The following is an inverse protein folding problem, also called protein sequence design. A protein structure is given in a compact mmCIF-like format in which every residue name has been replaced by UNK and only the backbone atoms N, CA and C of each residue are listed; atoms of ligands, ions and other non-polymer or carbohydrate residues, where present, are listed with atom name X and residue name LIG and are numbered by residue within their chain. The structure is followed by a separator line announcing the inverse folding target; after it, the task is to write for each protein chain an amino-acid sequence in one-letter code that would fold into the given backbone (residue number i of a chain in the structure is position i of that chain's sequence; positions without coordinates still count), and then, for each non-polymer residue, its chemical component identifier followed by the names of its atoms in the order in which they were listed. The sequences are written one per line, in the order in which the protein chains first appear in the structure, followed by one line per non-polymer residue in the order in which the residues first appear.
data_IF_111184772060
#
_entry.id   IF_111184772060
#
_cell.length_a   1.000
_cell.length_b   1.000
_cell.length_c   1.000
_cell.angle_alpha   90.00
_cell.angle_beta   90.00
_cell.angle_gamma   90.00
#
_symmetry.space_group_name_H-M   'P 1'
#
loop_
_entity.id
_entity.type
_entity.pdbx_description
1 polymer ?
#
# COMPACT_ATOMS: atom_id res chain seq x y z
N UNK A 1 8.19 -20.17 8.15
CA UNK A 1 8.51 -19.20 6.88
C UNK A 1 8.53 -17.68 7.57
N UNK A 2 9.59 -16.87 7.13
CA UNK A 2 9.30 -15.40 7.20
C UNK A 2 9.25 -14.76 5.66
N UNK A 3 8.59 -14.05 6.06
CA UNK A 3 8.24 -12.69 4.46
C UNK A 3 8.77 -11.63 4.79
N UNK A 4 9.53 -10.92 4.01
CA UNK A 4 10.83 -9.63 4.36
C UNK A 4 10.43 -9.04 2.75
N UNK A 5 10.47 -7.85 2.54
CA UNK A 5 10.75 -6.85 1.75
C UNK A 5 11.92 -6.63 0.96
N UNK A 6 12.15 -6.81 -0.28
CA UNK A 6 13.49 -6.20 -0.93
C UNK A 6 13.17 -5.27 -2.05
N UNK A 7 13.95 -4.31 -2.18
CA UNK A 7 14.13 -3.82 -3.43
C UNK A 7 14.99 -4.07 -4.48
N UNK A 8 14.79 -4.29 -6.03
CA UNK A 8 15.15 -4.29 -7.01
C UNK A 8 15.15 -2.69 -7.53
N UNK A 9 16.32 -3.44 -8.51
CA UNK A 9 16.65 -1.32 -9.64
C UNK A 9 17.05 -1.85 -10.94
N UNK A 10 16.55 -1.90 -12.35
CA UNK A 10 17.41 -1.89 -13.35
C UNK A 10 18.97 -1.77 -13.10
N UNK A 11 19.48 -2.80 -14.02
CA UNK A 11 20.82 -2.86 -14.53
C UNK A 11 21.06 -1.48 -15.32
N UNK A 12 20.27 -1.49 -16.21
CA UNK A 12 20.83 -0.30 -17.45
C UNK A 12 19.36 0.12 -17.42
N UNK A 13 19.69 2.02 -17.47
CA UNK A 13 18.13 2.32 -17.59
C UNK A 13 17.55 3.40 -19.01
N UNK A 14 18.62 2.67 -19.91
CA UNK A 14 18.82 3.05 -21.63
C UNK A 14 18.14 1.83 -21.88
N UNK A 15 17.95 0.36 -21.34
CA UNK A 15 17.25 -0.20 -22.35
C UNK A 15 15.86 -0.26 -21.98
N UNK A 16 14.96 0.20 -23.35
CA UNK A 16 13.64 0.64 -22.63
C UNK A 16 13.20 -0.63 -22.26
N UNK A 17 13.16 -1.37 -22.53
CA UNK A 17 12.91 -2.71 -21.94
C UNK A 17 13.37 -3.64 -20.93
N UNK A 18 13.85 -2.73 -19.86
CA UNK A 18 14.42 -3.04 -18.40
C UNK A 18 15.05 -4.76 -18.16
N UNK A 19 15.48 -5.24 -19.14
CA UNK A 19 15.71 -6.74 -19.46
C UNK A 19 16.36 -7.27 -18.31
N UNK A 20 17.05 -6.39 -17.22
CA UNK A 20 18.23 -6.74 -16.26
C UNK A 20 18.15 -5.90 -15.26
N UNK A 21 17.61 -6.67 -13.57
CA UNK A 21 17.34 -5.95 -12.82
C UNK A 21 18.72 -6.94 -11.79
N UNK A 22 18.73 -5.87 -10.63
CA UNK A 22 20.20 -5.94 -9.63
C UNK A 22 19.08 -5.73 -8.58
N UNK A 23 19.61 -7.02 -7.49
CA UNK A 23 19.10 -6.87 -6.41
C UNK A 23 20.37 -6.44 -5.41
N UNK A 24 20.59 -4.74 -4.91
CA UNK A 24 21.07 -4.44 -3.74
C UNK A 24 21.38 -5.74 -2.52
N UNK A 25 22.46 -6.14 -1.73
CA UNK A 25 22.67 -6.83 -1.31
C UNK A 25 22.74 -5.85 0.03
N UNK A 26 23.79 -4.77 0.21
CA UNK A 26 23.90 -3.88 1.23
C UNK A 26 22.80 -3.67 1.90
N UNK A 27 21.42 -3.61 1.12
CA UNK A 27 20.27 -2.63 1.92
C UNK A 27 19.32 -3.60 1.62
N UNK A 28 19.78 -5.11 1.21
CA UNK A 28 18.34 -6.12 1.70
C UNK A 28 18.42 -7.11 2.38
N UNK A 29 17.00 -6.93 3.30
CA UNK A 29 16.21 -6.71 3.01
C UNK A 29 15.39 -5.30 3.86
N UNK A 30 14.76 -4.21 2.54
CA UNK A 30 14.51 -3.08 3.23
C UNK A 30 13.30 -2.69 4.64
N UNK A 31 12.62 -4.06 4.36
CA UNK A 31 11.43 -3.89 5.97
C UNK A 31 11.52 -5.12 6.34
N UNK A 32 11.28 -5.66 7.39
CA UNK A 32 10.85 -6.90 8.06
C UNK A 32 10.00 -6.97 9.20
N UNK A 33 9.47 -8.00 9.46
CA UNK A 33 8.49 -8.15 10.20
C UNK A 33 8.96 -7.92 11.44
N UNK A 34 8.93 -6.70 12.44
CA UNK A 34 9.28 -6.34 13.97
C UNK A 34 8.67 -7.39 14.80
N UNK A 35 8.94 -7.08 15.82
CA UNK A 35 8.24 -8.10 17.11
C UNK A 35 7.19 -7.82 17.41
N UNK A 36 6.26 -8.87 17.78
CA UNK A 36 5.19 -8.55 17.87
C UNK A 36 4.06 -8.70 16.25
N UNK A 37 4.61 -8.55 15.19
CA UNK A 37 4.34 -8.47 13.62
C UNK A 37 4.45 -9.90 13.38
N UNK A 38 3.42 -10.87 12.80
CA UNK A 38 3.06 -11.74 12.12
C UNK A 38 4.18 -12.45 10.92
N UNK A 39 5.27 -12.68 10.72
CA UNK A 39 6.19 -12.73 9.93
C UNK A 39 6.12 -13.62 9.09
N UNK A 40 4.84 -15.08 9.09
CA UNK A 40 4.37 -15.43 7.97
C UNK A 40 3.37 -14.60 7.38
N UNK A 41 2.93 -13.00 7.44
CA UNK A 41 1.81 -12.59 7.11
C UNK A 41 2.03 -10.91 6.76
N UNK A 42 3.44 -10.92 6.06
CA UNK A 42 3.76 -9.18 6.09
C UNK A 42 4.43 -9.58 4.53
N UNK A 43 3.51 -9.30 3.77
CA UNK A 43 3.97 -9.20 2.18
C UNK A 43 3.01 -7.93 1.68
N UNK A 44 3.51 -7.99 0.28
CA UNK A 44 2.67 -7.13 -1.08
C UNK A 44 3.58 -5.67 -0.45
N UNK A 45 4.25 -5.07 -0.88
CA UNK A 45 4.33 -3.71 -0.95
C UNK A 45 3.73 -3.01 -1.88
N UNK A 46 3.18 -1.46 -1.76
CA UNK A 46 2.80 -0.80 -2.42
C UNK A 46 3.62 -0.45 -3.57
N UNK A 47 3.11 0.67 -4.41
CA UNK A 47 3.81 1.74 -5.04
C UNK A 47 3.95 3.01 -3.69
N UNK A 48 4.98 3.62 -3.77
CA UNK A 48 5.56 4.36 -2.90
C UNK A 48 5.62 6.06 -3.26
N UNK A 49 4.72 6.73 -1.89
CA UNK A 49 4.43 7.98 -2.58
C UNK A 49 5.29 9.50 -1.74
N UNK A 50 5.75 10.33 -1.89
CA UNK A 50 6.40 11.34 -1.37
C UNK A 50 6.05 12.40 -1.02
N UNK A 51 5.65 12.53 0.33
CA UNK A 51 5.33 13.70 1.22
C UNK A 51 5.90 14.95 0.98
N UNK A 52 5.32 15.98 1.31
CA UNK A 52 5.26 17.33 0.97
C UNK A 52 6.75 17.68 1.99
N UNK A 53 7.11 16.92 2.84
CA UNK A 53 8.75 17.34 3.64
C UNK A 53 9.69 16.03 2.92
N UNK A 54 9.66 15.46 1.62
CA UNK A 54 10.39 14.64 1.08
C UNK A 54 10.32 12.74 1.89
N UNK A 55 10.08 12.61 2.02
CA UNK A 55 9.77 11.42 2.91
C UNK A 55 9.14 10.47 1.74
N UNK A 56 9.43 8.99 1.62
CA UNK A 56 8.87 7.92 0.74
C UNK A 56 7.96 7.57 1.64
N UNK A 57 7.04 7.37 1.50
CA UNK A 57 6.40 6.08 2.00
C UNK A 57 5.76 4.59 1.37
N UNK A 58 5.72 3.70 2.17
CA UNK A 58 5.19 2.35 1.40
C UNK A 58 3.95 1.82 2.48
N UNK A 59 2.88 0.93 1.80
CA UNK A 59 2.21 -0.10 2.74
C UNK A 59 2.72 -1.45 2.50
N UNK A 60 2.64 -2.05 3.73
CA UNK A 60 2.90 -3.45 3.71
C UNK A 60 1.63 -3.99 4.57
N UNK A 61 1.25 -5.20 3.47
CA UNK A 61 -0.19 -5.89 4.09
C UNK A 61 -0.05 -7.11 5.36
N UNK A 62 -0.72 -7.21 5.91
CA UNK A 62 -0.17 -7.96 7.55
C UNK A 62 -1.60 -7.85 7.74
N UNK A 63 -1.75 -8.95 8.99
CA UNK A 63 -3.01 -9.34 9.94
C UNK A 63 -2.27 -9.18 11.33
N UNK A 64 -2.76 -8.63 12.20
CA UNK A 64 -3.02 -8.87 13.68
C UNK A 64 -4.22 -9.54 14.57
N UNK A 65 -3.82 -11.24 14.14
CA UNK A 65 -4.98 -12.05 14.62
C UNK A 65 -6.48 -11.95 13.34
N UNK A 66 -7.96 -11.78 13.81
CA UNK A 66 -8.18 -11.72 13.13
C UNK A 66 -8.11 -10.18 12.14
N UNK A 67 -7.78 -9.16 12.48
CA UNK A 67 -7.73 -7.61 12.37
C UNK A 67 -6.48 -7.52 11.01
N UNK A 68 -7.24 -7.57 9.66
CA UNK A 68 -6.39 -6.74 8.77
C UNK A 68 -5.63 -5.81 8.99
N UNK A 69 -4.36 -5.49 8.32
CA UNK A 69 -3.39 -4.28 8.77
C UNK A 69 -2.58 -3.96 7.55
N UNK A 70 -2.50 -2.65 6.91
CA UNK A 70 -1.91 -1.56 6.29
C UNK A 70 -0.44 -0.87 7.08
N UNK A 71 0.31 -1.53 6.97
CA UNK A 71 1.90 -1.02 7.74
C UNK A 71 2.49 0.14 6.98
N UNK A 72 2.45 1.17 7.74
CA UNK A 72 2.97 2.26 7.09
C UNK A 72 4.50 2.35 7.13
N UNK A 73 5.38 2.21 6.21
CA UNK A 73 6.75 2.70 6.14
C UNK A 73 7.25 3.64 6.47
N UNK A 74 8.20 4.46 6.06
CA UNK A 74 9.30 5.76 5.98
C UNK A 74 10.51 5.56 5.44
N UNK A 75 10.65 6.34 4.31
CA UNK A 75 12.32 6.45 4.37
C UNK A 75 12.71 7.98 3.50
N UNK A 76 13.71 7.99 4.09
CA UNK A 76 14.39 9.22 3.16
C UNK A 76 15.12 9.14 1.76
N UNK A 77 15.61 8.04 1.56
CA UNK A 77 16.80 7.07 0.58
C UNK A 77 16.21 6.31 -0.56
N UNK A 78 14.97 5.69 -0.40
CA UNK A 78 14.27 4.87 -0.55
C UNK A 78 15.16 3.43 0.14
N UNK A 79 16.11 3.37 0.78
CA UNK A 79 17.03 1.69 0.85
C UNK A 79 16.82 2.18 2.40
N UNK A 80 16.98 2.59 3.19
CA UNK A 80 16.76 2.58 4.99
C UNK A 80 15.37 3.01 5.26
N UNK A 81 14.24 1.95 5.56
CA UNK A 81 12.86 2.01 5.84
C UNK A 81 12.61 1.98 7.08
N UNK A 82 11.86 2.81 8.10
CA UNK A 82 11.55 2.75 9.32
C UNK A 82 9.98 2.41 9.60
N UNK A 83 9.53 1.83 10.13
CA UNK A 83 7.90 1.14 10.28
C UNK A 83 8.02 2.11 11.36
N UNK A 84 6.22 3.48 10.98
CA UNK A 84 5.28 3.90 11.65
C UNK A 84 5.19 2.86 13.16
N UNK A 85 4.92 4.13 14.14
CA UNK A 85 4.24 2.93 14.86
C UNK A 85 2.81 2.69 14.87
N UNK A 86 2.11 3.17 14.25
CA UNK A 86 0.68 3.07 14.07
C UNK A 86 0.32 2.62 12.64
N UNK A 87 -0.33 1.46 11.99
CA UNK A 87 -0.79 1.35 10.97
C UNK A 87 -1.12 2.58 9.99
N UNK A 88 -1.61 2.79 8.91
CA UNK A 88 -2.37 4.42 8.71
C UNK A 88 -3.33 3.87 8.55
N UNK A 89 -3.96 2.26 8.58
CA UNK A 89 -5.40 1.59 8.31
C UNK A 89 -5.82 0.71 8.64
N UNK A 90 -6.51 -0.24 9.74
CA UNK A 90 -6.92 -1.15 10.10
C UNK A 90 -8.42 -1.75 9.93
N UNK A 91 -9.00 -3.09 9.57
CA UNK A 91 -10.19 -3.19 9.92
C UNK A 91 -10.58 -4.89 10.72
N UNK A 92 -11.09 -5.18 11.70
CA UNK A 92 -11.57 -5.79 12.11
C UNK A 92 -12.10 -7.04 11.14
N UNK A 93 -12.21 -8.62 11.71
CA UNK A 93 -12.63 -9.77 11.08
C UNK A 93 -12.54 -9.68 9.40
N UNK A 94 -11.43 -8.95 8.74
CA UNK A 94 -11.05 -8.76 7.51
C UNK A 94 -10.09 -9.99 7.55
N UNK A 95 -9.23 -10.35 8.26
CA UNK A 95 -8.54 -11.77 7.81
C UNK A 95 -7.13 -10.98 7.75
N UNK A 96 -6.11 -11.17 6.61
CA UNK A 96 -5.15 -11.14 5.77
C UNK A 96 -5.17 -9.48 5.06
N UNK A 97 -4.59 -8.89 4.65
CA UNK A 97 -5.20 -7.51 3.63
C UNK A 97 -3.86 -8.24 3.09
N UNK A 98 -3.66 -8.74 2.03
CA UNK A 98 -3.12 -8.68 0.90
C UNK A 98 -3.28 -7.59 -0.42
N UNK A 99 -2.29 -7.33 -1.03
CA UNK A 99 -2.05 -6.54 -2.58
C UNK A 99 -3.00 -5.39 -2.07
N UNK A 100 -1.96 -4.37 -0.85
CA UNK A 100 -2.71 -3.16 -0.98
C UNK A 100 -2.37 -2.22 -1.89
N UNK A 101 -3.38 -1.41 -2.39
CA UNK A 101 -3.22 -0.14 -3.30
C UNK A 101 -3.42 1.36 -2.89
N UNK A 102 -2.86 1.94 -2.64
CA UNK A 102 -3.26 3.12 -1.87
C UNK A 102 -2.87 4.53 -3.12
N UNK A 103 -3.25 5.53 -3.06
CA UNK A 103 -3.63 6.47 -4.38
C UNK A 103 -4.34 7.33 -3.82
N UNK A 104 -4.32 8.73 -4.74
CA UNK A 104 -5.26 9.65 -4.81
C UNK A 104 -6.21 9.59 -6.08
N UNK A 105 -7.37 10.11 -5.91
CA UNK A 105 -8.15 10.63 -7.32
C UNK A 105 -8.92 11.83 -6.75
N UNK A 106 -9.07 12.26 -8.02
CA UNK A 106 -9.92 13.51 -8.03
C UNK A 106 -11.36 13.48 -7.76
N UNK A 107 -11.95 14.86 -7.11
CA UNK A 107 -13.21 15.18 -6.77
C UNK A 107 -14.24 15.53 -7.68
N UNK A 108 -13.14 16.00 -8.72
CA UNK A 108 -14.03 16.19 -10.10
C UNK A 108 -13.16 16.05 -11.29
N UNK A 109 -13.43 15.70 -12.26
CA UNK A 109 -13.12 15.12 -13.52
C UNK A 109 -13.07 13.55 -13.97
N UNK A 110 -12.36 13.10 -14.54
CA UNK A 110 -11.72 11.95 -14.96
C UNK A 110 -10.08 11.63 -14.91
N UNK A 111 -9.55 12.65 -14.81
CA UNK A 111 -8.16 12.44 -15.01
C UNK A 111 -7.24 11.83 -13.84
N UNK A 112 -6.60 11.01 -14.49
CA UNK A 112 -5.78 10.12 -13.21
C UNK A 112 -4.86 10.89 -12.43
N UNK A 113 -4.43 10.58 -11.08
CA UNK A 113 -3.47 11.75 -10.68
C UNK A 113 -2.14 11.10 -9.93
N UNK A 114 -0.81 11.29 -10.07
CA UNK A 114 0.40 10.33 -9.30
C UNK A 114 0.29 10.38 -8.23
N UNK A 115 0.62 8.92 -7.66
CA UNK A 115 0.43 9.04 -6.28
C UNK A 115 0.60 9.86 -5.23
N UNK A 116 1.71 10.75 -5.42
CA UNK A 116 2.32 11.56 -4.31
C UNK A 116 1.00 13.07 -4.24
N UNK A 117 0.11 13.03 -5.09
CA UNK A 117 -0.71 14.07 -5.22
C UNK A 117 -1.65 13.93 -4.17
N UNK A 118 -1.46 15.50 -3.32
CA UNK A 118 -2.16 15.52 -1.88
C UNK A 118 -3.30 17.27 -2.04
N UNK A 119 -4.18 17.12 -1.38
CA UNK A 119 -4.86 18.49 -1.44
C UNK A 119 -6.53 18.19 -0.91
N UNK A 120 -7.39 19.32 -1.13
CA UNK A 120 -8.52 19.23 -0.63
C UNK A 120 -9.15 18.91 -2.07
N UNK A 121 -8.57 19.10 -2.84
CA UNK A 121 -9.52 18.78 -4.31
C UNK A 121 -9.01 16.69 -4.48
N UNK A 122 -8.29 16.47 -3.84
CA UNK A 122 -8.82 14.95 -3.76
C UNK A 122 -9.45 13.84 -2.56
N UNK A 123 -9.58 12.50 -2.95
CA UNK A 123 -9.86 11.51 -1.87
C UNK A 123 -8.75 10.80 -1.90
N UNK A 124 -8.62 9.72 -1.15
CA UNK A 124 -7.90 8.37 -1.41
C UNK A 124 -8.45 7.35 -1.53
N UNK A 125 -8.31 6.39 -1.88
CA UNK A 125 -8.78 5.13 -2.38
C UNK A 125 -7.43 3.91 -1.36
N UNK A 126 -8.04 3.12 -0.05
CA UNK A 126 -7.28 2.41 0.09
C UNK A 126 -8.32 1.16 -0.21
N UNK A 127 -7.37 0.04 -1.22
CA UNK A 127 -7.47 -1.20 -1.65
C UNK A 127 -6.90 -2.38 -0.86
N UNK A 128 -7.38 -3.28 -0.54
CA UNK A 128 -6.87 -4.83 -0.21
C UNK A 128 -7.72 -5.85 -1.12
N UNK A 129 -7.21 -6.46 -0.95
CA UNK A 129 -7.19 -7.92 -1.66
C UNK A 129 -7.32 -8.97 -0.50
N UNK A 130 -8.89 -9.61 0.36
CA UNK A 130 -9.36 -10.29 1.23
C UNK A 130 -8.96 -11.92 1.01
N UNK A 131 -7.72 -12.44 1.66
CA UNK A 131 -7.57 -13.68 1.57
C UNK A 131 -8.33 -14.56 1.73
N UNK A 132 -9.34 -14.11 2.73
CA UNK A 132 -10.62 -14.90 3.59
C UNK A 132 -11.87 -14.97 2.42
N UNK A 133 -11.81 -14.14 1.33
CA UNK A 133 -13.21 -14.26 0.53
C UNK A 133 -12.40 -14.14 -0.79
N UNK A 134 -11.07 -14.37 -0.81
CA UNK A 134 -10.98 -14.45 -2.32
C UNK A 134 -11.18 -13.09 -3.67
N UNK A 135 -11.81 -12.42 -2.93
CA UNK A 135 -12.08 -10.71 -3.42
C UNK A 135 -11.30 -9.56 -2.88
N UNK A 136 -11.25 -8.57 -4.28
CA UNK A 136 -11.07 -7.51 -3.61
C UNK A 136 -11.86 -5.97 -2.84
N UNK A 137 -11.86 -5.12 -2.01
CA UNK A 137 -12.28 -4.66 -1.55
C UNK A 137 -11.51 -2.83 -1.20
N UNK A 138 -12.25 -1.48 -1.77
CA UNK A 138 -11.99 -0.69 -1.94
C UNK A 138 -12.93 0.19 -0.47
N UNK A 139 -11.74 1.10 -0.14
CA UNK A 139 -12.96 2.64 0.92
C UNK A 139 -11.99 4.09 0.08
N UNK A 140 -13.05 4.66 0.01
CA UNK A 140 -12.52 6.59 -0.41
C UNK A 140 -12.82 6.75 1.01
N UNK A 141 -11.23 7.60 0.98
CA UNK A 141 -11.64 8.66 2.48
C UNK A 141 -10.42 9.94 2.60
N UNK A 142 -10.22 9.85 3.47
CA UNK A 142 -9.44 11.47 3.42
C UNK A 142 -8.01 11.10 4.25
N UNK A 143 -6.81 11.31 3.30
CA UNK A 143 -5.10 10.43 3.91
C UNK A 143 -5.04 12.20 4.51
N UNK A 144 -4.42 11.82 5.93
CA UNK A 144 -3.95 13.25 6.95
C UNK A 144 -2.58 12.70 6.68
N UNK A 145 -1.85 13.79 5.96
CA UNK A 145 -0.12 13.26 5.74
C UNK A 145 0.73 13.46 6.84
N UNK A 146 0.20 14.37 7.10
CA UNK A 146 1.18 15.13 8.57
C UNK A 146 0.91 14.08 10.05
N UNK A 147 -0.06 13.30 10.15
CA UNK A 147 -0.68 12.60 10.93
C UNK A 147 -0.16 10.82 10.44
N UNK A 148 0.15 10.93 9.46
CA UNK A 148 -0.08 9.17 8.87
C UNK A 148 -1.57 8.58 8.49
N UNK A 149 -2.00 9.23 8.73
CA UNK A 149 -3.46 8.27 9.34
C UNK A 149 -4.41 8.21 8.18
N UNK A 150 -4.91 7.68 7.58
CA UNK A 150 -6.27 7.34 7.02
C UNK A 150 -7.29 7.04 7.17
N UNK A 151 -8.75 7.85 7.11
CA UNK A 151 -9.46 7.67 7.91
C UNK A 151 -10.89 7.53 6.53
N UNK A 152 -11.17 6.29 6.32
CA UNK A 152 -12.29 5.92 5.24
C UNK A 152 -13.93 7.22 5.43
N UNK A 153 -14.38 7.20 4.56
CA UNK A 153 -15.51 8.40 4.61
C UNK A 153 -16.67 7.35 5.31
N UNK A 154 -17.74 7.74 5.56
CA UNK A 154 -18.47 7.33 6.51
C UNK A 154 -19.65 5.91 5.54
N UNK A 155 -19.84 6.06 4.04
CA UNK A 155 -20.10 5.77 3.12
C UNK A 155 -19.28 4.14 2.47
N UNK A 156 -18.20 4.23 3.28
CA UNK A 156 -17.12 3.30 2.56
C UNK A 156 -16.95 2.44 3.77
N UNK A 157 -17.56 1.12 3.89
CA UNK A 157 -17.26 -0.11 4.62
C UNK A 157 -16.03 -1.03 4.33
N UNK A 158 -14.88 -1.00 5.39
CA UNK A 158 -13.99 -2.09 4.87
C UNK A 158 -14.73 -3.43 5.30
N UNK A 159 -14.22 -4.36 4.23
CA UNK A 159 -14.46 -5.81 4.27
C UNK A 159 -15.64 -5.97 3.23
N UNK A 160 -16.54 -7.49 4.03
CA UNK A 160 -17.36 -8.06 3.06
C UNK A 160 -18.37 -7.26 2.58
N UNK A 161 -19.28 -6.03 3.11
CA UNK A 161 -19.98 -4.99 2.85
C UNK A 161 -19.55 -3.82 2.51
N UNK A 162 -18.19 -3.86 2.07
CA UNK A 162 -17.35 -2.77 1.03
C UNK A 162 -17.67 -3.13 -0.69
N UNK A 163 -17.16 -1.77 -1.18
CA UNK A 163 -17.27 -1.39 -2.05
C UNK A 163 -16.04 -2.76 -3.15
N UNK A 164 -16.29 -3.18 -4.47
CA UNK A 164 -15.45 -4.09 -4.72
C UNK A 164 -15.18 -3.12 -6.37
N UNK A 165 -13.96 -3.24 -7.10
CA UNK A 165 -14.29 -2.87 -8.47
C UNK A 165 -14.57 -4.20 -9.33
N UNK A 166 -14.52 -5.34 -9.30
CA UNK A 166 -15.20 -6.13 -9.86
C UNK A 166 -15.90 -7.29 -8.69
N UNK A 167 -17.48 -8.00 -9.09
CA UNK A 167 -18.37 -8.93 -8.73
C UNK A 167 -18.18 -10.37 -8.94
N UNK A 168 -16.93 -10.44 -10.12
CA UNK A 168 -16.76 -11.91 -10.28
C UNK A 168 -15.32 -12.03 -10.32
N UNK A 169 -14.51 -13.07 -10.31
CA UNK A 169 -13.51 -13.37 -10.63
C UNK A 169 -12.50 -12.62 -11.06
N UNK A 170 -11.90 -11.51 -9.63
CA UNK A 170 -10.82 -10.73 -9.87
C UNK A 170 -10.46 -10.26 -8.65
N UNK A 171 -9.34 -10.80 -8.52
CA UNK A 171 -8.06 -10.36 -7.06
C UNK A 171 -6.81 -10.07 -7.34
N UNK A 172 -6.16 -9.43 -6.12
CA UNK A 172 -4.99 -8.86 -6.01
C UNK A 172 -4.50 -7.53 -7.36
N UNK A 173 -6.05 -7.31 -7.67
CA UNK A 173 -5.53 -5.76 -8.98
C UNK A 173 -4.41 -5.14 -7.76
N UNK A 174 -3.99 -4.50 -8.93
CA UNK A 174 -2.66 -2.94 -8.85
C UNK A 174 -2.97 -1.91 -9.81
N UNK A 175 -3.12 -0.84 -9.09
CA UNK A 175 -2.96 0.87 -10.15
C UNK A 175 -1.66 0.96 -10.52
N UNK A 176 -1.09 1.86 -11.50
CA UNK A 176 -0.31 2.39 -11.52
C UNK A 176 -0.58 3.95 -12.46
N UNK A 177 0.20 4.74 -12.76
CA UNK A 177 -0.44 6.13 -13.04
C UNK A 177 0.04 6.15 -14.42
N UNK A 178 -0.74 6.59 -15.25
CA UNK A 178 -0.40 6.94 -16.87
C UNK A 178 -0.32 8.14 -17.71
N UNK A 179 0.74 8.61 -17.60
CA UNK A 179 1.09 10.35 -17.91
C UNK A 179 1.01 10.74 -19.25
#
# INVERSE_FOLDING_TARGET
MTQVQCYAIPEDLNDPFLTKWVKPDEHNPIAIAEKGVNASAFRDPTTAWKDKNGHWKILVGSKRKHRGMAYLFRSRDFKKWVRSKHPIHSAAKTGMWECPDFYPVLLKGKEGLDTSIEGDHVKHVLKNSLDLTRYEYYTLGTYFSDEDKYVPSNTSEDGWGGLRYDYGNFYASKSFFDQ
#
